data_IF_995268960957
#
_entry.id   IF_995268960957
#
_cell.length_a   1.000
_cell.length_b   1.000
_cell.length_c   1.000
_cell.angle_alpha   90.00
_cell.angle_beta   90.00
_cell.angle_gamma   90.00
#
_symmetry.space_group_name_H-M   'P 1'
#
loop_
_entity.id
_entity.type
_entity.pdbx_description
1 polymer ?
#
# COMPACT_ATOMS: atom_id res chain seq x y z
N UNK A 1 46.87 41.19 1.64
CA UNK A 1 47.35 39.82 1.26
C UNK A 1 48.77 40.24 0.28
N UNK A 2 50.08 40.07 0.07
CA UNK A 2 50.57 39.63 -1.32
C UNK A 2 50.56 39.12 -1.80
N UNK A 3 49.93 39.20 -3.29
CA UNK A 3 49.89 38.38 -4.50
C UNK A 3 50.96 37.25 -4.44
N UNK A 4 52.14 37.45 -3.83
CA UNK A 4 53.50 36.22 -4.20
C UNK A 4 52.96 34.80 -2.77
N UNK A 5 52.14 35.52 -1.76
CA UNK A 5 51.94 34.93 -0.84
C UNK A 5 50.95 33.80 -1.15
N UNK A 6 50.32 34.32 -2.12
CA UNK A 6 48.85 33.17 -2.06
C UNK A 6 49.01 32.02 -3.32
N UNK A 7 50.07 32.39 -4.10
CA UNK A 7 50.54 32.05 -5.61
C UNK A 7 51.48 30.59 -4.38
N UNK A 8 52.52 30.92 -3.06
CA UNK A 8 53.32 29.95 -2.27
C UNK A 8 52.15 28.66 -1.94
N UNK A 9 51.64 29.54 -1.42
CA UNK A 9 50.37 28.63 -0.49
C UNK A 9 49.60 27.94 -1.32
N UNK A 10 49.48 28.20 -2.84
CA UNK A 10 48.90 27.27 -3.64
C UNK A 10 49.63 26.13 -4.36
N UNK A 11 51.15 26.75 -4.25
CA UNK A 11 52.14 25.47 -5.13
C UNK A 11 52.10 24.69 -3.79
N UNK A 12 52.42 24.82 -2.41
CA UNK A 12 52.60 23.82 -1.34
C UNK A 12 51.71 23.23 -0.94
N UNK A 13 50.19 23.48 -1.21
CA UNK A 13 48.94 22.60 -1.49
C UNK A 13 49.14 21.65 -2.42
N UNK A 14 49.23 21.98 -3.69
CA UNK A 14 49.39 21.43 -4.93
C UNK A 14 50.33 19.87 -4.60
N UNK A 15 51.43 20.38 -4.21
CA UNK A 15 52.66 19.56 -3.87
C UNK A 15 52.28 18.82 -2.67
N UNK A 16 51.82 19.30 -1.68
CA UNK A 16 51.48 18.10 -0.56
C UNK A 16 50.00 17.18 -1.12
N UNK A 17 49.33 17.70 -1.34
CA UNK A 17 47.63 16.52 -1.84
C UNK A 17 48.39 15.96 -2.96
N UNK A 18 49.92 15.79 -3.58
CA UNK A 18 50.20 14.69 -4.87
C UNK A 18 51.16 14.10 -3.61
N UNK A 19 51.91 14.42 -2.55
CA UNK A 19 52.47 13.52 -1.80
C UNK A 19 51.47 12.59 -0.86
N UNK A 20 50.44 13.49 -0.68
CA UNK A 20 49.37 12.24 0.39
C UNK A 20 48.70 11.88 -0.56
N UNK A 21 48.72 11.85 -1.74
CA UNK A 21 47.81 10.60 -2.53
C UNK A 21 48.43 9.77 -2.82
N UNK A 22 49.83 9.87 -3.70
CA UNK A 22 50.81 8.55 -3.14
C UNK A 22 51.18 7.97 -1.98
N UNK A 23 51.61 8.40 -1.12
CA UNK A 23 51.61 7.82 0.37
C UNK A 23 50.69 7.42 0.58
N UNK A 24 49.95 7.78 0.78
CA UNK A 24 48.41 7.52 1.54
C UNK A 24 47.07 6.18 0.48
N UNK A 25 47.83 6.38 -0.68
CA UNK A 25 46.77 5.22 -2.01
C UNK A 25 47.02 3.88 -1.29
N UNK A 26 47.68 3.15 -0.90
CA UNK A 26 47.93 2.09 -0.78
C UNK A 26 46.81 1.66 0.81
N UNK A 27 47.00 2.48 2.16
CA UNK A 27 46.16 2.50 2.72
C UNK A 27 44.84 2.92 2.74
N UNK A 28 44.50 3.55 1.78
CA UNK A 28 43.21 3.96 0.83
C UNK A 28 42.49 2.69 0.53
N UNK A 29 43.26 1.92 -0.48
CA UNK A 29 42.99 0.43 -0.88
C UNK A 29 43.26 -0.71 -0.13
N UNK A 30 43.60 -0.47 1.33
CA UNK A 30 43.66 -1.24 2.57
C UNK A 30 42.93 -1.26 2.71
N UNK A 31 41.87 -0.13 3.11
CA UNK A 31 40.97 -0.02 3.48
C UNK A 31 39.64 0.01 3.09
N UNK A 32 39.85 0.01 1.70
CA UNK A 32 38.61 0.06 1.03
C UNK A 32 38.23 -1.75 1.04
N UNK A 33 39.57 -2.50 1.00
CA UNK A 33 39.70 -4.11 1.20
C UNK A 33 38.90 -4.45 2.21
N UNK A 34 39.45 -3.74 3.38
CA UNK A 34 39.31 -4.24 4.70
C UNK A 34 37.81 -3.89 4.57
N UNK A 35 37.37 -2.97 4.55
CA UNK A 35 35.82 -1.89 4.55
C UNK A 35 34.97 -2.96 3.63
N UNK A 36 35.42 -3.64 2.53
CA UNK A 36 34.49 -4.41 1.46
C UNK A 36 33.98 -5.72 2.19
N UNK A 37 34.45 -6.55 3.25
CA UNK A 37 34.07 -7.80 3.85
C UNK A 37 32.90 -7.50 5.07
N UNK A 38 33.14 -6.58 6.00
CA UNK A 38 32.10 -6.25 7.11
C UNK A 38 30.54 -5.93 5.80
N UNK A 39 31.20 -4.87 5.19
CA UNK A 39 29.98 -4.17 4.44
C UNK A 39 28.98 -5.44 3.19
N UNK A 40 29.49 -6.56 2.81
CA UNK A 40 28.93 -7.90 2.56
C UNK A 40 28.60 -8.15 3.40
N UNK A 41 28.43 -8.64 4.55
CA UNK A 41 28.26 -9.22 5.89
C UNK A 41 26.88 -8.37 5.75
N UNK A 42 27.02 -7.25 5.92
CA UNK A 42 25.54 -6.37 6.12
C UNK A 42 24.39 -6.22 5.62
N UNK A 43 25.02 -6.02 3.84
CA UNK A 43 24.01 -6.48 3.00
C UNK A 43 23.91 -7.81 2.60
N UNK A 44 24.31 -8.70 3.33
CA UNK A 44 24.00 -10.38 3.42
C UNK A 44 23.06 -10.39 4.35
N UNK A 45 23.19 -10.34 5.77
CA UNK A 45 22.15 -9.66 6.62
C UNK A 45 20.94 -8.92 6.59
N UNK A 46 20.88 -7.63 5.56
CA UNK A 46 19.96 -7.11 5.28
C UNK A 46 19.17 -7.81 4.12
N UNK A 47 19.10 -8.46 2.81
CA UNK A 47 18.66 -9.64 2.43
C UNK A 47 18.02 -10.71 2.97
N UNK A 48 18.83 -10.98 4.04
CA UNK A 48 18.29 -12.54 4.94
C UNK A 48 16.88 -11.63 5.56
N UNK A 49 17.09 -10.64 6.41
CA UNK A 49 15.82 -9.75 6.98
C UNK A 49 14.68 -9.49 5.82
N UNK A 50 15.14 -8.91 4.96
CA UNK A 50 13.96 -8.69 4.31
C UNK A 50 13.10 -9.88 3.50
N UNK A 51 13.73 -10.89 3.27
CA UNK A 51 13.36 -12.19 3.44
C UNK A 51 12.20 -12.62 4.69
N UNK A 52 12.68 -12.67 5.72
CA UNK A 52 12.27 -12.92 6.60
C UNK A 52 10.57 -11.67 6.85
N UNK A 53 11.16 -10.51 7.03
CA UNK A 53 10.02 -9.27 6.79
C UNK A 53 8.54 -10.03 5.93
N UNK A 54 8.89 -10.72 4.92
CA UNK A 54 7.58 -11.00 3.85
C UNK A 54 6.94 -12.28 4.48
N UNK A 55 7.40 -13.27 5.37
CA UNK A 55 6.76 -14.08 6.26
C UNK A 55 5.82 -13.54 7.26
N UNK A 56 6.65 -12.40 7.68
CA UNK A 56 5.36 -11.68 8.80
C UNK A 56 4.06 -11.03 7.98
N UNK A 57 4.32 -11.06 7.19
CA UNK A 57 2.75 -10.17 6.44
C UNK A 57 2.12 -11.19 6.38
N UNK A 58 2.43 -12.08 5.83
CA UNK A 58 1.47 -13.36 5.40
C UNK A 58 0.64 -13.70 6.44
N UNK A 59 1.47 -14.34 8.11
CA UNK A 59 1.01 -14.14 9.40
C UNK A 59 0.24 -13.12 9.48
N UNK A 60 0.07 -11.61 9.29
CA UNK A 60 -0.82 -10.56 9.87
C UNK A 60 -2.20 -10.32 9.08
N UNK A 61 -2.15 -11.19 7.83
CA UNK A 61 -2.96 -10.79 6.75
C UNK A 61 -4.05 -12.48 7.01
N UNK A 62 -3.33 -13.36 7.29
CA UNK A 62 -4.03 -14.72 7.92
C UNK A 62 -4.62 -14.86 9.10
N UNK A 63 -4.29 -13.50 10.34
CA UNK A 63 -4.69 -13.50 11.38
C UNK A 63 -5.65 -12.94 11.62
N UNK A 64 -6.12 -11.32 10.73
CA UNK A 64 -6.72 -10.61 10.76
C UNK A 64 -8.06 -11.14 10.12
N UNK A 65 -8.07 -12.25 8.66
CA UNK A 65 -9.09 -12.84 8.68
C UNK A 65 -9.73 -13.61 9.38
N UNK A 66 -9.39 -14.35 10.06
CA UNK A 66 -9.72 -15.58 10.98
C UNK A 66 -9.98 -14.77 12.41
N UNK A 67 -10.33 -14.01 12.91
CA UNK A 67 -10.84 -13.27 14.08
C UNK A 67 -12.26 -12.49 13.61
N UNK A 68 -11.98 -11.53 12.34
CA UNK A 68 -13.00 -11.36 11.92
C UNK A 68 -14.13 -12.36 11.65
N UNK A 69 -13.37 -13.24 10.79
CA UNK A 69 -14.60 -14.31 10.51
C UNK A 69 -15.50 -15.00 11.69
N UNK A 70 -14.46 -15.10 12.71
CA UNK A 70 -15.55 -15.82 14.23
C UNK A 70 -16.47 -15.22 14.16
N UNK A 71 -15.92 -13.58 14.37
CA UNK A 71 -16.98 -12.51 14.78
C UNK A 71 -18.09 -12.00 14.43
N UNK A 72 -17.68 -12.46 13.35
CA UNK A 72 -19.05 -12.05 12.08
C UNK A 72 -19.88 -13.45 12.13
N UNK A 73 -19.14 -14.56 12.35
CA UNK A 73 -20.75 -15.65 12.84
C UNK A 73 -21.13 -15.92 13.57
N UNK A 74 -20.70 -14.89 14.58
CA UNK A 74 -21.23 -14.65 16.21
C UNK A 74 -22.65 -13.82 16.26
N UNK A 75 -21.94 -12.87 15.49
CA UNK A 75 -22.98 -11.46 15.30
C UNK A 75 -24.06 -11.80 14.01
N UNK A 76 -23.70 -12.77 12.87
CA UNK A 76 -24.49 -12.92 12.22
C UNK A 76 -25.82 -14.34 12.80
N UNK A 77 -25.19 -15.26 13.70
CA UNK A 77 -26.19 -16.23 14.46
C UNK A 77 -26.96 -14.97 15.78
N UNK A 78 -26.30 -14.35 16.56
CA UNK A 78 -27.13 -13.50 17.12
C UNK A 78 -28.33 -12.98 16.70
N UNK A 79 -28.28 -12.03 14.97
CA UNK A 79 -28.95 -11.77 13.97
C UNK A 79 -30.25 -12.46 13.62
N UNK A 80 -29.97 -13.64 13.24
CA UNK A 80 -30.87 -14.90 13.32
C UNK A 80 -31.60 -15.16 14.40
N UNK A 81 -31.38 -14.56 15.40
CA UNK A 81 -32.41 -14.93 16.44
C UNK A 81 -33.07 -14.22 17.23
N UNK A 82 -32.65 -12.92 16.58
CA UNK A 82 -33.68 -11.42 16.61
C UNK A 82 -34.92 -11.67 15.21
N UNK A 83 -34.11 -12.20 13.99
CA UNK A 83 -35.43 -11.88 13.02
C UNK A 83 -36.23 -13.08 13.32
N UNK A 84 -35.77 -14.19 13.81
CA UNK A 84 -37.36 -15.10 14.13
C UNK A 84 -37.50 -15.35 15.54
N UNK A 85 -37.73 -13.67 16.37
CA UNK A 85 -38.84 -12.65 16.65
C UNK A 85 -39.72 -11.99 16.33
N UNK A 86 -39.34 -11.60 15.02
CA UNK A 86 -39.96 -10.62 14.33
C UNK A 86 -40.76 -10.71 13.05
N UNK A 87 -40.89 -12.23 12.99
CA UNK A 87 -41.59 -12.54 11.80
C UNK A 87 -43.39 -13.11 12.46
N UNK A 88 -43.69 -12.63 13.50
CA UNK A 88 -45.33 -13.08 13.61
C UNK A 88 -45.70 -11.95 13.64
N UNK A 89 -45.34 -10.18 12.99
CA UNK A 89 -46.20 -8.85 13.02
C UNK A 89 -45.77 -8.46 11.44
N UNK A 90 -47.24 -8.51 11.10
CA UNK A 90 -47.40 -7.77 9.60
C UNK A 90 -46.91 -8.03 8.42
N UNK A 91 -47.93 -8.65 8.03
CA UNK A 91 -48.36 -8.90 6.46
C UNK A 91 -49.03 -7.44 6.64
N UNK A 92 -48.57 -6.75 5.42
CA UNK A 92 -49.49 -5.48 4.61
C UNK A 92 -48.40 -4.84 3.37
N UNK A 93 -48.73 -4.60 2.26
CA UNK A 93 -48.78 -3.84 1.58
C UNK A 93 -47.33 -3.32 0.84
N UNK A 94 -47.08 -3.79 -0.49
CA UNK A 94 -47.07 -2.79 -1.73
C UNK A 94 -45.25 -2.07 -1.88
N UNK A 95 -45.08 -2.42 -2.75
CA UNK A 95 -43.93 -2.32 -3.75
C UNK A 95 -43.23 -0.51 -3.88
N UNK A 96 -42.18 -0.38 -3.26
CA UNK A 96 -41.59 0.88 -4.23
C UNK A 96 -39.96 0.64 -4.18
N UNK A 97 -39.40 0.58 -5.42
CA UNK A 97 -37.94 0.60 -5.30
C UNK A 97 -37.22 0.31 -4.28
N UNK A 98 -36.35 -0.99 -4.14
CA UNK A 98 -35.23 -0.89 -2.93
C UNK A 98 -34.21 -0.14 -3.54
N UNK A 99 -33.80 1.29 -3.10
CA UNK A 99 -32.71 1.33 -3.67
C UNK A 99 -31.39 0.56 -2.75
N UNK A 100 -31.17 -0.63 -3.77
CA UNK A 100 -30.06 -1.54 -3.51
C UNK A 100 -28.59 -0.63 -3.13
N UNK A 101 -27.94 -0.48 -1.31
CA UNK A 101 -27.11 -0.24 -1.21
C UNK A 101 -25.89 0.18 -2.11
N UNK A 102 -25.48 0.47 -2.65
CA UNK A 102 -24.14 0.72 -3.66
C UNK A 102 -23.24 0.95 -2.61
N UNK A 103 -23.20 1.59 -1.77
CA UNK A 103 -22.22 2.13 -0.97
C UNK A 103 -20.99 1.57 -0.73
N UNK A 104 -21.59 0.02 -0.11
CA UNK A 104 -20.18 -0.91 0.01
C UNK A 104 -19.44 -1.58 -1.19
N UNK A 105 -20.07 -1.54 -2.37
CA UNK A 105 -19.53 -1.98 -3.68
C UNK A 105 -18.21 -0.72 -4.09
N UNK A 106 -18.70 0.88 -3.88
CA UNK A 106 -18.03 1.61 -4.15
C UNK A 106 -16.98 1.73 -3.38
N UNK A 107 -17.04 1.29 -2.10
CA UNK A 107 -15.96 2.14 -0.86
C UNK A 107 -14.85 0.91 -0.78
N UNK A 108 -14.93 0.00 -1.56
CA UNK A 108 -13.69 -1.19 -1.89
C UNK A 108 -12.77 -0.40 -3.17
N UNK A 109 -11.67 -1.13 -3.34
CA UNK A 109 -10.55 -0.36 -3.96
C UNK A 109 -11.27 -0.37 -5.58
N UNK A 110 -10.66 0.36 -6.29
CA UNK A 110 -11.17 0.24 -7.91
C UNK A 110 -11.57 -1.09 -9.11
N UNK A 111 -10.57 -1.74 -8.57
CA UNK A 111 -10.37 -3.32 -9.14
C UNK A 111 -11.38 -4.23 -8.57
N UNK A 112 -11.87 -3.56 -7.03
CA UNK A 112 -12.66 -4.69 -6.93
C UNK A 112 -14.16 -4.09 -6.77
N UNK A 113 -14.71 -3.19 -6.75
CA UNK A 113 -15.96 -2.71 -7.51
C UNK A 113 -15.85 -2.62 -8.52
N UNK A 114 -14.98 -3.07 -9.54
CA UNK A 114 -15.32 -3.00 -11.06
C UNK A 114 -15.40 -4.31 -11.10
N UNK A 115 -14.71 -5.50 -10.20
CA UNK A 115 -14.88 -7.00 -10.34
C UNK A 115 -16.48 -7.34 -9.85
N UNK A 116 -16.51 -6.40 -8.83
CA UNK A 116 -17.89 -6.90 -8.03
C UNK A 116 -19.12 -6.40 -9.07
N UNK A 117 -18.96 -5.20 -9.76
CA UNK A 117 -19.84 -4.70 -10.41
C UNK A 117 -19.84 -5.61 -11.69
N UNK A 118 -19.12 -6.08 -12.20
CA UNK A 118 -19.26 -6.84 -13.70
C UNK A 118 -20.06 -8.41 -13.27
N UNK A 119 -19.83 -8.87 -12.15
CA UNK A 119 -20.30 -9.99 -11.19
C UNK A 119 -22.19 -10.21 -11.26
N UNK A 120 -22.40 -9.05 -11.37
CA UNK A 120 -23.59 -8.36 -11.18
C UNK A 120 -24.82 -9.19 -12.51
N UNK A 121 -25.81 -9.41 -12.05
CA UNK A 121 -26.58 -10.25 -13.65
C UNK A 121 -27.21 -8.77 -14.28
N UNK A 122 -27.32 -7.88 -13.69
CA UNK A 122 -28.49 -6.85 -13.80
C UNK A 122 -27.69 -5.44 -12.97
N UNK A 123 -26.16 -5.02 -13.25
CA UNK A 123 -25.66 -3.57 -12.60
C UNK A 123 -26.66 -2.09 -12.82
N UNK A 124 -26.89 -1.91 -12.14
CA UNK A 124 -27.69 -0.01 -12.00
C UNK A 124 -26.71 1.07 -11.99
N UNK A 125 -25.44 1.11 -13.36
CA UNK A 125 -24.64 1.92 -13.52
C UNK A 125 -24.80 3.69 -12.98
N UNK A 126 -26.24 3.80 -13.08
CA UNK A 126 -26.57 5.52 -12.77
C UNK A 126 -26.69 5.23 -10.95
N UNK A 127 -27.47 4.37 -10.51
CA UNK A 127 -26.67 4.54 -9.17
C UNK A 127 -25.73 4.03 -8.41
N UNK A 128 -24.42 3.36 -9.15
CA UNK A 128 -22.91 3.54 -8.73
C UNK A 128 -22.95 4.60 -9.09
N UNK A 129 -22.90 5.15 -10.32
CA UNK A 129 -22.20 6.66 -9.85
C UNK A 129 -22.53 7.39 -9.51
N UNK A 130 -23.82 7.59 -9.24
CA UNK A 130 -24.45 8.29 -7.54
C UNK A 130 -23.87 8.17 -6.65
N UNK A 131 -23.31 6.91 -6.29
CA UNK A 131 -23.27 6.22 -4.69
C UNK A 131 -21.73 6.76 -4.90
N UNK A 132 -21.00 6.81 -6.12
CA UNK A 132 -19.60 7.01 -5.78
C UNK A 132 -19.46 8.43 -6.01
N UNK A 133 -19.71 9.18 -6.54
CA UNK A 133 -20.03 10.74 -6.16
C UNK A 133 -19.83 10.91 -5.15
N UNK A 134 -20.86 10.46 -3.94
CA UNK A 134 -21.09 10.58 -3.00
C UNK A 134 -20.04 10.42 -1.70
N UNK A 135 -18.93 9.37 -2.50
CA UNK A 135 -18.25 8.16 -1.11
C UNK A 135 -16.85 9.01 -1.91
N UNK A 136 -16.25 9.35 -2.84
CA UNK A 136 -15.31 9.01 -3.08
C UNK A 136 -15.15 10.00 -4.35
N UNK A 137 -15.96 10.30 -5.03
CA UNK A 137 -15.71 10.67 -6.78
C UNK A 137 -14.85 10.57 -7.20
N UNK A 138 -14.29 9.36 -7.43
CA UNK A 138 -12.69 8.98 -8.06
C UNK A 138 -13.06 9.20 -9.44
N UNK A 139 -12.50 9.54 -10.37
CA UNK A 139 -12.22 9.69 -11.86
C UNK A 139 -12.21 8.73 -12.14
N UNK A 140 -10.78 7.58 -12.42
CA UNK A 140 -11.45 6.41 -12.89
C UNK A 140 -12.35 5.15 -12.31
N UNK A 141 -13.31 4.96 -11.79
CA UNK A 141 -14.35 4.72 -11.25
C UNK A 141 -15.23 5.07 -12.08
N UNK A 142 -15.76 6.66 -11.98
CA UNK A 142 -16.68 7.20 -13.05
C UNK A 142 -16.88 7.24 -13.88
N UNK A 143 -15.39 7.59 -14.95
CA UNK A 143 -14.95 6.96 -16.13
C UNK A 143 -15.42 6.00 -16.71
N UNK A 144 -15.33 4.88 -16.32
CA UNK A 144 -15.59 3.17 -16.19
C UNK A 144 -16.96 2.92 -16.35
N UNK A 145 -17.72 3.38 -14.96
CA UNK A 145 -19.26 3.16 -15.24
C UNK A 145 -20.02 4.20 -16.39
N UNK A 146 -19.42 5.35 -16.75
CA UNK A 146 -19.95 6.20 -17.86
C UNK A 146 -19.80 5.33 -18.77
N UNK A 147 -18.34 5.01 -19.17
CA UNK A 147 -18.57 4.12 -20.33
C UNK A 147 -19.03 3.01 -20.22
N UNK A 148 -19.60 2.17 -19.35
CA UNK A 148 -20.43 0.91 -19.46
C UNK A 148 -21.84 1.43 -19.58
N UNK A 149 -22.10 2.62 -19.34
CA UNK A 149 -23.87 2.80 -19.52
C UNK A 149 -24.24 3.24 -21.01
N UNK A 150 -23.32 3.36 -21.65
CA UNK A 150 -22.96 3.91 -22.88
C UNK A 150 -23.14 2.49 -23.85
#
# INVERSE_FOLDING_TARGET
MHPGIKVLFGATLTVAGVYLSITFSKQLVTLALGGVGPLLVLVGAFIVWLESDEWKMKRQNKSGNTSSGLQEQLQNAQSMRQQNQKEETDTTNSGTDEEMDYSDIVDSTVEKAKESISDMEDPNYDALAAAERRNKSRKTLLEWLERRKN
#
